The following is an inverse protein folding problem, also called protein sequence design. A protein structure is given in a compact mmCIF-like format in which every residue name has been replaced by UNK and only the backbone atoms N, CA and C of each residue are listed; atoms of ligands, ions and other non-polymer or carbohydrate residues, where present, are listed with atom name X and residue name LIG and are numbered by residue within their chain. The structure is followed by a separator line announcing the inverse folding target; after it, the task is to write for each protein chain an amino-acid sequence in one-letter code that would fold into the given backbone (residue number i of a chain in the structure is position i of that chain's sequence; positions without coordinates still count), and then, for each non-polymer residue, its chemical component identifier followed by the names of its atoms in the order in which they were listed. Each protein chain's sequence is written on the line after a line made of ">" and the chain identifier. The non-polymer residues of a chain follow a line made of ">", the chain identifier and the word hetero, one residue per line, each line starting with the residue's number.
data_IF_493651408450
#
_entry.id   IF_493651408450
#
_cell.length_a   1.000
_cell.length_b   1.000
_cell.length_c   1.000
_cell.angle_alpha   90.00
_cell.angle_beta   90.00
_cell.angle_gamma   90.00
#
_symmetry.space_group_name_H-M   'P 1'
#
loop_
_entity.id
_entity.type
_entity.pdbx_description
1 polymer ?
#
# COMPACT_ATOMS: atom_id res chain seq x y z
N UNK A 1 25.26 -20.53 10.51
CA UNK A 1 23.08 -20.81 9.62
C UNK A 1 24.06 -22.18 8.88
N UNK A 2 23.39 -23.10 8.63
CA UNK A 2 23.54 -24.66 7.87
C UNK A 2 22.80 -24.41 6.14
N UNK A 3 23.76 -24.65 5.27
CA UNK A 3 22.86 -24.71 4.07
C UNK A 3 21.86 -25.49 4.39
N UNK A 4 22.03 -26.78 4.99
CA UNK A 4 20.37 -27.58 4.89
C UNK A 4 19.48 -27.53 5.84
N UNK A 5 19.64 -26.13 6.37
CA UNK A 5 18.08 -25.49 7.73
C UNK A 5 17.85 -24.59 6.40
N UNK A 6 18.48 -24.13 5.53
CA UNK A 6 17.88 -23.18 4.50
C UNK A 6 16.96 -23.81 3.26
N UNK A 7 17.84 -24.67 2.92
CA UNK A 7 16.92 -26.12 1.44
C UNK A 7 16.10 -26.43 2.53
N UNK A 8 16.15 -27.04 4.06
CA UNK A 8 14.43 -27.51 4.11
C UNK A 8 13.52 -26.69 4.56
N UNK A 9 13.87 -25.08 4.79
CA UNK A 9 12.79 -24.57 4.78
C UNK A 9 12.20 -23.92 3.29
N UNK A 10 12.99 -23.80 2.53
CA UNK A 10 12.47 -24.11 0.71
C UNK A 10 11.81 -25.02 0.06
N UNK A 11 11.87 -25.90 0.82
CA UNK A 11 11.46 -27.19 0.59
C UNK A 11 10.05 -27.56 1.14
N UNK A 12 10.23 -27.10 2.67
CA UNK A 12 8.83 -26.58 3.33
C UNK A 12 7.44 -25.66 2.71
N UNK A 13 8.28 -24.19 2.53
CA UNK A 13 7.62 -23.44 1.28
C UNK A 13 6.95 -23.89 0.25
N UNK A 14 7.38 -24.76 -0.86
CA UNK A 14 6.97 -25.63 -2.02
C UNK A 14 5.77 -26.31 -1.69
N UNK A 15 6.10 -27.15 -0.17
CA UNK A 15 4.57 -27.85 0.35
C UNK A 15 3.20 -27.24 0.79
N UNK A 16 3.66 -26.00 1.97
CA UNK A 16 2.41 -25.42 2.60
C UNK A 16 2.49 -23.80 2.07
N UNK A 17 3.30 -23.34 1.54
CA UNK A 17 3.03 -21.73 0.87
C UNK A 17 3.37 -21.16 2.19
N UNK A 18 3.66 -21.13 3.33
CA UNK A 18 3.96 -20.89 4.68
C UNK A 18 5.76 -20.25 4.44
N UNK A 19 5.62 -18.60 4.51
CA UNK A 19 7.12 -17.78 4.16
C UNK A 19 7.88 -17.65 5.61
N UNK A 20 7.21 -17.77 6.68
CA UNK A 20 7.55 -16.96 7.94
C UNK A 20 9.04 -17.91 8.19
N UNK A 21 8.98 -18.90 7.94
CA UNK A 21 10.66 -19.63 8.55
C UNK A 21 12.00 -19.16 7.48
N UNK A 22 11.57 -18.74 5.93
CA UNK A 22 12.40 -17.95 5.04
C UNK A 22 12.28 -16.84 5.23
N UNK A 23 11.53 -15.94 5.43
CA UNK A 23 11.72 -14.59 6.10
C UNK A 23 12.78 -14.52 7.10
N UNK A 24 12.73 -15.13 8.36
CA UNK A 24 13.20 -14.80 9.23
C UNK A 24 14.52 -15.25 8.86
N UNK A 25 14.92 -16.24 8.17
CA UNK A 25 16.48 -16.46 7.52
C UNK A 25 16.76 -15.52 6.39
N UNK A 26 16.49 -14.74 5.47
CA UNK A 26 16.73 -13.77 4.55
C UNK A 26 17.08 -12.81 5.97
N UNK A 27 15.96 -12.40 6.80
CA UNK A 27 16.55 -11.22 7.61
C UNK A 27 17.87 -11.67 8.37
N UNK A 28 17.90 -12.87 8.77
CA UNK A 28 19.19 -12.67 9.67
C UNK A 28 20.43 -12.79 8.84
N UNK A 29 20.43 -13.00 7.95
CA UNK A 29 21.54 -13.52 6.80
C UNK A 29 21.78 -12.19 6.49
N UNK A 30 21.00 -10.90 5.82
CA UNK A 30 21.27 -10.07 5.77
C UNK A 30 21.70 -9.00 6.77
N UNK A 31 20.73 -9.47 8.00
CA UNK A 31 21.49 -8.37 9.45
C UNK A 31 22.59 -8.72 9.29
N UNK A 32 23.63 -10.31 9.59
CA UNK A 32 24.33 -10.03 9.79
C UNK A 32 25.71 -10.07 8.94
N UNK A 33 25.20 -9.63 7.38
CA UNK A 33 25.99 -9.95 6.38
C UNK A 33 26.01 -10.94 5.42
N UNK A 34 26.22 -11.92 6.10
CA UNK A 34 26.45 -13.25 5.67
C UNK A 34 25.66 -14.00 3.89
N UNK A 35 24.42 -13.18 3.79
CA UNK A 35 23.89 -13.71 2.82
C UNK A 35 24.74 -13.56 1.44
N UNK A 36 26.10 -13.21 1.29
CA UNK A 36 27.05 -13.14 0.09
C UNK A 36 27.73 -14.52 -0.06
N UNK A 37 27.60 -15.47 1.21
CA UNK A 37 28.17 -16.76 1.43
C UNK A 37 26.36 -17.51 0.84
N UNK A 38 25.65 -17.64 0.47
CA UNK A 38 24.77 -17.87 0.39
C UNK A 38 24.00 -17.71 -0.75
N UNK A 39 24.17 -16.86 -1.87
CA UNK A 39 23.45 -15.94 -2.45
C UNK A 39 22.71 -16.45 -3.82
N UNK A 40 23.05 -17.99 -4.12
CA UNK A 40 22.37 -18.52 -4.83
C UNK A 40 20.96 -19.19 -3.85
N UNK A 41 21.28 -19.89 -3.13
CA UNK A 41 20.22 -20.19 -2.01
C UNK A 41 18.95 -18.73 -1.52
N UNK A 42 19.85 -17.08 -1.45
CA UNK A 42 19.22 -15.91 -1.02
C UNK A 42 18.00 -15.89 -2.74
N UNK A 43 18.69 -15.93 -3.79
CA UNK A 43 17.67 -16.03 -5.49
C UNK A 43 17.02 -16.66 -5.69
N UNK A 44 17.09 -17.78 -4.94
CA UNK A 44 16.42 -19.24 -4.91
C UNK A 44 15.10 -18.49 -3.99
N UNK A 45 15.33 -18.40 -2.33
CA UNK A 45 14.35 -17.92 -1.67
C UNK A 45 13.25 -16.70 -2.32
N UNK A 46 14.30 -15.48 -2.61
CA UNK A 46 13.70 -14.35 -3.08
C UNK A 46 12.56 -14.74 -4.36
N UNK A 47 13.18 -15.46 -5.08
CA UNK A 47 12.43 -15.72 -6.51
C UNK A 47 10.88 -16.49 -5.92
N UNK A 48 11.07 -17.69 -5.10
CA UNK A 48 10.03 -18.68 -5.17
C UNK A 48 9.51 -17.73 -4.11
N UNK A 49 9.29 -16.69 -3.17
CA UNK A 49 8.50 -16.30 -1.93
C UNK A 49 8.10 -15.40 -2.90
N UNK A 50 8.70 -14.16 -3.98
CA UNK A 50 8.38 -13.18 -4.79
C UNK A 50 8.76 -12.12 -3.28
N UNK A 51 9.34 -12.29 -2.51
CA UNK A 51 10.07 -11.16 -1.76
C UNK A 51 10.95 -10.35 -1.60
N UNK A 52 10.78 -9.63 -3.13
CA UNK A 52 11.60 -8.92 -3.83
C UNK A 52 11.88 -7.31 -3.51
N UNK A 53 11.41 -7.17 -2.08
CA UNK A 53 11.78 -5.97 -1.45
C UNK A 53 13.74 -6.53 -1.01
N UNK A 54 13.52 -7.68 -0.27
CA UNK A 54 14.78 -7.88 -0.52
C UNK A 54 16.41 -7.45 -1.03
N UNK A 55 15.86 -7.34 -2.49
CA UNK A 55 16.73 -6.90 -3.28
C UNK A 55 17.53 -5.47 -3.47
N UNK A 56 16.87 -4.29 -2.63
CA UNK A 56 17.11 -3.34 -1.97
C UNK A 56 18.76 -3.65 -1.54
N UNK A 57 18.85 -4.70 -0.81
CA UNK A 57 20.26 -5.08 0.13
C UNK A 57 20.83 -5.44 -0.50
N UNK A 58 20.64 -6.12 -1.96
CA UNK A 58 22.05 -5.87 -2.61
C UNK A 58 22.49 -5.21 -3.50
N UNK A 59 24.05 -5.82 -3.85
CA UNK A 59 24.71 -4.46 -4.29
C UNK A 59 24.20 -4.31 -6.31
N UNK A 60 24.65 -3.50 -6.88
CA UNK A 60 24.00 -3.25 -8.04
C UNK A 60 24.82 -4.38 -9.28
N UNK A 61 25.80 -5.15 -8.83
CA UNK A 61 26.27 -6.11 -9.54
C UNK A 61 25.23 -7.77 -8.95
N UNK A 62 24.89 -7.53 -8.25
CA UNK A 62 24.55 -8.88 -7.42
C UNK A 62 22.71 -9.05 -8.08
N UNK A 63 22.15 -7.16 -7.78
CA UNK A 63 20.78 -7.28 -8.13
C UNK A 63 21.00 -7.47 -9.82
N UNK A 64 21.80 -7.19 -10.82
CA UNK A 64 21.95 -7.30 -12.20
C UNK A 64 22.15 -8.73 -11.80
N UNK A 65 22.80 -9.71 -11.65
CA UNK A 65 22.97 -11.23 -11.85
C UNK A 65 21.39 -11.88 -11.00
N UNK A 66 21.22 -11.25 -10.45
CA UNK A 66 19.43 -11.73 -10.08
C UNK A 66 18.35 -11.54 -10.72
N UNK A 67 18.65 -10.22 -11.12
CA UNK A 67 17.76 -10.25 -12.73
C UNK A 67 18.02 -10.81 -13.92
N UNK A 68 18.70 -11.30 -14.36
CA UNK A 68 19.40 -12.14 -15.61
C UNK A 68 18.97 -13.82 -14.72
N UNK A 69 19.54 -14.11 -13.73
CA UNK A 69 18.94 -15.84 -13.60
C UNK A 69 16.83 -15.73 -13.02
N UNK A 70 16.88 -14.69 -12.64
CA UNK A 70 15.13 -14.72 -12.51
C UNK A 70 14.25 -14.52 -13.92
N UNK A 71 14.62 -14.12 -15.03
CA UNK A 71 14.52 -13.39 -16.35
C UNK A 71 13.83 -14.79 -16.71
N UNK A 72 14.41 -16.18 -16.66
CA UNK A 72 13.98 -17.21 -17.46
C UNK A 72 12.81 -18.10 -16.04
N UNK A 73 12.88 -17.44 -15.12
CA UNK A 73 12.01 -18.59 -13.94
C UNK A 73 10.67 -17.61 -13.56
N UNK A 74 10.74 -16.45 -13.70
CA UNK A 74 9.62 -15.90 -13.15
C UNK A 74 8.94 -14.97 -14.70
N UNK A 75 7.56 -15.25 -13.91
CA UNK A 75 6.68 -13.99 -14.57
C UNK A 75 6.41 -12.71 -13.97
N UNK A 76 7.97 -12.39 -13.56
CA UNK A 76 8.00 -11.01 -12.75
C UNK A 76 8.05 -9.94 -13.16
N UNK A 77 7.05 -8.69 -13.20
CA UNK A 77 7.62 -7.59 -13.95
C UNK A 77 8.18 -6.55 -13.41
N UNK A 78 9.40 -6.14 -14.25
CA UNK A 78 9.92 -4.95 -13.94
C UNK A 78 9.32 -3.56 -13.79
N UNK A 79 9.30 -2.87 -12.67
CA UNK A 79 8.84 -1.47 -12.90
C UNK A 79 9.49 -0.40 -13.03
N UNK A 80 8.80 0.69 -13.12
CA UNK A 80 9.82 2.16 -13.30
C UNK A 80 9.91 2.40 -11.36
N UNK A 81 9.16 2.20 -10.46
CA UNK A 81 9.32 2.96 -9.12
C UNK A 81 9.50 2.11 -8.49
N UNK A 82 8.97 0.28 -8.86
CA UNK A 82 10.13 -0.75 -7.77
C UNK A 82 10.65 -1.71 -8.96
N UNK A 83 11.87 -2.68 -8.56
CA UNK A 83 12.83 -3.22 -9.17
C UNK A 83 11.67 -4.33 -9.92
N UNK A 84 10.78 -4.83 -9.23
CA UNK A 84 9.86 -6.07 -9.58
C UNK A 84 9.15 -5.78 -8.52
N UNK A 85 7.69 -6.51 -9.23
CA UNK A 85 6.36 -6.25 -8.90
C UNK A 85 6.50 -7.79 -8.69
N UNK A 86 5.30 -8.53 -7.37
CA UNK A 86 4.88 -9.50 -7.32
C UNK A 86 3.80 -10.10 -8.12
N UNK A 87 3.26 -11.52 -8.33
CA UNK A 87 2.01 -11.64 -8.91
C UNK A 87 1.20 -10.86 -8.33
N UNK A 88 0.43 -10.59 -7.17
CA UNK A 88 -0.42 -9.86 -6.68
C UNK A 88 -0.01 -8.84 -6.63
N UNK A 89 0.42 -7.96 -6.72
CA UNK A 89 0.79 -6.69 -6.91
C UNK A 89 0.75 -5.91 -8.63
N UNK A 90 1.01 -7.17 -9.72
CA UNK A 90 1.24 -7.35 -10.89
C UNK A 90 -0.71 -6.88 -11.27
N UNK A 91 -1.02 -8.21 -10.55
CA UNK A 91 -2.57 -8.61 -10.71
C UNK A 91 -3.28 -7.47 -10.43
N UNK A 92 -2.89 -6.43 -9.81
CA UNK A 92 -3.37 -5.37 -8.81
C UNK A 92 -3.81 -4.38 -10.40
N UNK A 93 -2.44 -4.23 -10.77
CA UNK A 93 -2.31 -3.05 -11.69
C UNK A 93 -2.92 -3.30 -13.11
N UNK A 94 -3.43 -4.46 -13.06
CA UNK A 94 -3.99 -5.16 -14.30
C UNK A 94 -5.71 -4.58 -13.73
N UNK A 95 -6.28 -4.74 -12.52
CA UNK A 95 -7.25 -4.46 -11.84
C UNK A 95 -7.55 -2.52 -11.88
N UNK A 96 -6.70 -2.18 -11.61
CA UNK A 96 -6.70 -0.58 -11.63
C UNK A 96 -6.97 -0.18 -13.03
N UNK A 97 -6.56 -0.67 -14.35
CA UNK A 97 -6.92 -0.96 -15.73
C UNK A 97 -8.00 -0.75 -16.26
N UNK A 98 -8.84 -2.06 -15.60
CA UNK A 98 -9.88 -2.36 -16.07
C UNK A 98 -10.93 -1.56 -15.22
N UNK A 99 -11.07 -1.39 -14.06
CA UNK A 99 -12.28 -0.78 -13.54
C UNK A 99 -11.91 1.08 -12.75
N UNK A 100 -13.05 1.78 -13.45
CA UNK A 100 -13.45 2.93 -12.93
C UNK A 100 -13.18 3.74 -11.64
N UNK A 101 -14.08 3.28 -10.89
CA UNK A 101 -13.99 2.83 -9.59
C UNK A 101 -13.68 1.94 -8.20
N UNK A 102 -12.37 1.81 -7.83
CA UNK A 102 -11.79 0.70 -7.23
C UNK A 102 -11.50 1.17 -5.66
N UNK A 103 -12.10 0.49 -4.81
CA UNK A 103 -11.68 0.62 -3.20
C UNK A 103 -10.62 -0.58 -3.13
N UNK A 104 -9.73 -0.09 -3.07
CA UNK A 104 -8.31 -1.86 -2.36
C UNK A 104 -7.93 -1.87 -1.13
N UNK A 105 -8.32 -3.30 -0.43
CA UNK A 105 -7.96 -3.55 0.63
C UNK A 105 -6.54 -4.29 0.97
N UNK A 106 -5.39 -3.53 0.65
CA UNK A 106 -4.53 -4.62 1.12
C UNK A 106 -3.49 -4.32 2.56
N UNK A 107 -2.55 -4.78 2.89
CA UNK A 107 -1.59 -4.69 4.07
C UNK A 107 -0.57 -3.44 4.09
N UNK A 108 -0.48 -2.82 4.48
CA UNK A 108 0.56 -1.55 5.22
C UNK A 108 1.66 -2.08 3.88
N UNK A 109 2.56 -3.04 4.38
CA UNK A 109 3.55 -3.91 3.29
C UNK A 109 3.75 -4.07 2.15
N UNK A 110 1.58 -4.12 1.55
CA UNK A 110 1.93 -4.57 0.15
C UNK A 110 2.33 -3.67 -0.58
N UNK A 111 2.72 -2.40 -0.59
CA UNK A 111 3.27 -1.32 -1.70
C UNK A 111 2.39 -0.77 -2.16
N UNK A 112 1.10 -0.42 -1.50
CA UNK A 112 0.09 0.10 -2.43
C UNK A 112 0.12 1.56 -2.91
N UNK A 113 1.16 2.37 -2.32
CA UNK A 113 1.65 3.67 -2.84
C UNK A 113 2.11 3.21 -3.74
N UNK A 114 3.35 2.59 -4.14
CA UNK A 114 4.16 2.32 -5.15
C UNK A 114 3.54 1.81 -6.35
N UNK A 115 2.38 0.83 -6.00
CA UNK A 115 1.83 0.69 -7.25
C UNK A 115 0.87 1.44 -7.75
N UNK A 116 0.41 2.87 -7.18
CA UNK A 116 -0.14 3.69 -7.57
C UNK A 116 0.64 4.93 -8.35
N UNK A 117 2.03 4.80 -8.16
CA UNK A 117 3.17 5.49 -8.82
C UNK A 117 3.28 5.32 -10.17
N UNK A 118 3.33 3.84 -9.94
CA UNK A 118 3.75 3.28 -10.81
C UNK A 118 2.49 3.31 -12.13
N UNK A 119 1.65 3.20 -12.00
CA UNK A 119 0.19 3.25 -12.74
C UNK A 119 0.00 5.12 -13.05
N UNK A 120 0.41 5.76 -12.43
CA UNK A 120 0.57 6.96 -13.00
C UNK A 120 1.48 7.55 -13.83
N UNK A 121 2.77 6.73 -13.33
CA UNK A 121 3.94 7.05 -14.32
C UNK A 121 3.59 6.36 -15.74
N UNK A 122 2.87 5.08 -15.94
CA UNK A 122 2.49 4.13 -17.35
C UNK A 122 1.62 5.48 -17.80
N UNK A 123 0.49 5.84 -17.05
CA UNK A 123 -0.46 6.20 -17.65
C UNK A 123 -0.33 8.24 -18.01
N UNK A 124 0.93 8.53 -17.27
CA UNK A 124 1.34 10.39 -17.06
C UNK A 124 1.17 11.17 -18.80
N UNK A 125 1.21 10.44 -19.81
CA UNK A 125 0.87 11.70 -21.06
C UNK A 125 -0.61 11.25 -21.22
N UNK A 126 -1.63 10.26 -20.78
CA UNK A 126 -3.09 10.47 -20.35
C UNK A 126 -3.82 11.07 -19.57
N UNK A 127 -2.83 10.97 -18.29
CA UNK A 127 -3.51 11.35 -17.06
C UNK A 127 -2.97 13.30 -17.01
N UNK A 128 -3.81 14.31 -17.23
CA UNK A 128 -3.45 15.84 -16.92
C UNK A 128 -3.13 16.47 -16.01
N UNK A 129 -4.38 15.88 -14.50
CA UNK A 129 -5.06 16.25 -13.46
C UNK A 129 -5.20 15.35 -12.90
N UNK A 130 -4.42 15.25 -11.53
CA UNK A 130 -3.97 14.12 -10.18
C UNK A 130 -4.45 14.78 -9.58
N UNK A 131 -5.23 14.26 -8.41
CA UNK A 131 -5.56 14.63 -7.24
C UNK A 131 -5.52 13.34 -5.90
N UNK A 132 -4.88 13.25 -5.30
CA UNK A 132 -4.71 12.40 -4.01
C UNK A 132 -4.86 13.34 -2.64
N UNK A 133 -5.76 12.42 -1.90
CA UNK A 133 -6.23 13.13 -0.77
C UNK A 133 -5.65 12.34 0.66
N UNK A 134 -4.95 12.58 1.11
CA UNK A 134 -4.22 11.58 2.03
C UNK A 134 -5.00 12.53 3.71
N UNK A 135 -4.41 11.51 4.67
CA UNK A 135 -5.08 11.59 6.14
C UNK A 135 -4.05 12.90 6.98
N UNK A 136 -2.64 12.96 6.66
CA UNK A 136 -2.42 13.33 7.48
C UNK A 136 -1.25 14.82 6.87
N UNK A 137 -0.61 15.44 7.46
CA UNK A 137 0.43 16.50 6.41
C UNK A 137 1.69 15.30 6.54
N UNK A 138 1.95 14.87 7.42
CA UNK A 138 3.52 13.99 7.51
C UNK A 138 3.50 13.12 6.01
N UNK A 139 2.05 12.37 5.80
CA UNK A 139 2.21 11.62 4.81
C UNK A 139 1.73 12.44 3.41
N UNK A 140 1.49 13.40 3.53
CA UNK A 140 1.37 14.32 2.14
C UNK A 140 2.68 15.21 2.01
N UNK A 141 3.37 15.10 2.49
CA UNK A 141 4.78 15.71 2.59
C UNK A 141 6.15 14.59 2.35
N UNK A 142 5.79 13.19 2.97
CA UNK A 142 6.09 12.47 2.35
C UNK A 142 5.86 11.53 0.82
N UNK A 143 4.86 11.76 0.29
CA UNK A 143 4.14 11.57 -1.08
C UNK A 143 4.83 12.56 -1.41
N UNK A 144 4.51 14.28 -1.34
CA UNK A 144 5.19 14.72 -2.54
C UNK A 144 6.79 14.93 -2.74
N UNK A 145 7.87 14.48 -1.67
CA UNK A 145 9.26 14.41 -2.24
C UNK A 145 8.97 13.25 -2.79
N UNK A 146 7.83 11.98 -2.61
CA UNK A 146 8.27 10.88 -3.94
C UNK A 146 8.08 11.56 -4.80
N UNK A 147 6.65 12.05 -4.97
CA UNK A 147 6.46 13.03 -6.17
C UNK A 147 7.41 13.38 -6.99
N UNK A 148 8.03 14.59 -6.42
CA UNK A 148 9.26 15.36 -7.26
C UNK A 148 10.09 14.28 -7.93
N UNK A 149 10.84 13.80 -6.60
CA UNK A 149 11.47 12.91 -7.53
C UNK A 149 11.68 12.04 -8.95
N UNK A 150 9.95 11.54 -8.72
CA UNK A 150 9.71 10.54 -9.83
C UNK A 150 8.71 11.40 -11.12
N UNK A 151 8.76 12.65 -10.51
CA UNK A 151 7.91 13.80 -12.01
C UNK A 151 9.17 14.16 -12.82
N UNK A 152 10.50 14.35 -12.15
CA UNK A 152 12.04 14.60 -12.27
C UNK A 152 12.24 13.25 -13.53
N UNK A 153 12.46 12.56 -12.72
CA UNK A 153 13.33 11.15 -13.61
C UNK A 153 12.10 10.63 -14.61
N UNK A 154 10.95 10.94 -14.45
CA UNK A 154 10.50 10.29 -15.62
C UNK A 154 9.76 11.35 -16.36
N UNK A 155 10.24 12.74 -16.25
CA UNK A 155 10.10 13.89 -16.96
C UNK A 155 8.63 14.30 -17.72
N UNK A 156 7.54 14.31 -16.53
CA UNK A 156 6.35 13.88 -16.12
C UNK A 156 5.49 15.50 -16.57
N UNK A 157 6.27 16.47 -16.35
CA UNK A 157 5.87 17.44 -16.56
C UNK A 157 4.70 18.28 -16.04
N UNK A 158 4.18 17.87 -14.12
CA UNK A 158 3.15 18.07 -13.47
C UNK A 158 3.84 19.25 -12.65
N UNK A 159 2.50 20.64 -12.56
CA UNK A 159 2.79 20.77 -11.55
C UNK A 159 2.21 20.38 -9.92
N UNK A 160 3.53 20.21 -9.13
CA UNK A 160 2.69 19.49 -8.12
C UNK A 160 2.40 20.55 -6.92
N UNK A 161 1.48 20.33 -6.09
CA UNK A 161 1.29 21.45 -5.24
C UNK A 161 0.47 20.75 -4.03
N UNK A 162 0.86 21.21 -2.70
CA UNK A 162 -0.10 20.82 -1.45
C UNK A 162 -1.23 22.03 -1.43
N UNK A 163 -0.92 23.12 -1.82
CA UNK A 163 -2.28 23.72 -2.12
C UNK A 163 -3.14 23.93 -2.51
N UNK A 164 -4.58 24.22 -2.20
CA UNK A 164 -6.20 23.79 -2.02
C UNK A 164 -6.20 24.81 -3.70
N UNK A 165 -5.12 25.03 -4.69
CA UNK A 165 -5.78 25.71 -5.67
C UNK A 165 -5.32 24.94 -7.15
N UNK A 166 -6.65 24.79 -8.18
CA UNK A 166 -6.21 24.36 -9.30
C UNK A 166 -5.68 25.26 -10.35
N UNK A 167 -4.57 25.13 -11.48
CA UNK A 167 -3.76 25.60 -12.01
C UNK A 167 -4.46 25.84 -13.32
N UNK A 168 -4.70 26.43 -14.14
CA UNK A 168 -5.30 26.62 -15.41
C UNK A 168 -4.41 26.50 -16.76
N UNK A 169 -4.48 25.68 -17.40
CA UNK A 169 -3.53 25.42 -18.59
C UNK A 169 -2.38 24.57 -18.22
N UNK A 170 -2.35 23.97 -16.95
CA UNK A 170 -1.10 23.20 -16.37
C UNK A 170 -1.54 21.74 -16.17
N UNK A 171 -0.81 20.90 -16.17
CA UNK A 171 -0.94 19.44 -15.60
C UNK A 171 -0.82 19.55 -14.62
N UNK A 172 -1.71 19.23 -13.39
CA UNK A 172 -1.75 19.34 -12.10
C UNK A 172 -1.77 18.00 -11.18
N UNK A 173 -0.36 18.09 -10.56
CA UNK A 173 -0.62 17.04 -9.21
C UNK A 173 -1.10 17.07 -7.78
N UNK A 174 -1.89 17.37 -7.13
CA UNK A 174 -2.72 17.99 -6.45
C UNK A 174 -2.77 17.03 -5.09
N UNK A 175 -1.74 17.29 -3.84
CA UNK A 175 -1.57 16.39 -2.75
C UNK A 175 -2.54 16.92 -1.72
N UNK A 176 -3.90 16.81 -0.94
CA UNK A 176 -4.37 17.71 0.11
C UNK A 176 -4.62 16.38 0.96
N UNK A 177 -4.64 17.25 2.26
CA UNK A 177 -5.78 16.73 3.27
C UNK A 177 -7.03 17.10 2.97
N UNK A 178 -8.06 16.23 4.09
CA UNK A 178 -9.55 16.44 3.92
C UNK A 178 -10.17 18.26 3.80
N UNK A 179 -9.32 18.52 4.92
CA UNK A 179 -9.82 20.11 5.08
C UNK A 179 -9.00 20.75 3.57
N UNK A 180 -8.23 20.72 3.20
CA UNK A 180 -7.42 21.15 2.11
C UNK A 180 -8.40 20.72 0.48
N UNK A 181 -8.80 20.24 0.81
CA UNK A 181 -9.99 18.92 -0.38
C UNK A 181 -11.34 20.11 -0.51
N UNK A 182 -11.52 20.67 0.46
CA UNK A 182 -13.21 21.37 0.99
C UNK A 182 -12.96 22.78 0.58
N UNK A 183 -11.53 23.27 0.71
CA UNK A 183 -11.25 24.67 0.30
C UNK A 183 -11.33 24.90 -0.87
N UNK A 184 -10.43 23.60 -1.70
CA UNK A 184 -10.45 23.29 -3.07
C UNK A 184 -11.78 23.25 -4.14
N UNK A 185 -12.54 22.70 -3.22
CA UNK A 185 -13.86 22.20 -3.64
C UNK A 185 -14.85 23.69 -4.10
N UNK A 186 -14.95 24.33 -3.28
CA UNK A 186 -15.33 25.67 -2.96
C UNK A 186 -14.60 26.57 -4.38
N UNK A 187 -13.94 26.10 -5.13
CA UNK A 187 -13.22 27.19 -6.07
C UNK A 187 -12.84 25.92 -7.80
N UNK A 188 -13.19 24.84 -7.42
CA UNK A 188 -12.84 24.06 -8.18
C UNK A 188 -13.93 23.05 -8.82
N UNK A 189 -14.33 22.55 -10.22
CA UNK A 189 -15.11 21.54 -10.35
C UNK A 189 -14.24 20.07 -10.53
N UNK A 190 -14.11 19.46 -9.74
CA UNK A 190 -13.87 17.95 -9.44
C UNK A 190 -13.82 16.89 -10.89
N UNK A 191 -14.89 17.60 -11.83
CA UNK A 191 -14.57 17.35 -13.17
C UNK A 191 -13.54 17.26 -14.16
N UNK A 192 -12.93 18.34 -13.51
CA UNK A 192 -11.26 18.59 -13.94
C UNK A 192 -10.31 17.84 -13.67
N UNK A 193 -10.55 16.55 -13.33
CA UNK A 193 -9.49 15.96 -12.39
C UNK A 193 -9.81 14.54 -13.55
N UNK A 194 -8.73 13.92 -13.80
CA UNK A 194 -8.48 12.82 -14.53
C UNK A 194 -8.57 11.21 -13.89
N UNK A 195 -7.97 11.67 -12.55
CA UNK A 195 -8.08 10.70 -11.25
C UNK A 195 -8.00 11.37 -9.90
N UNK A 196 -8.98 10.72 -9.13
CA UNK A 196 -9.34 10.94 -7.52
C UNK A 196 -8.57 10.13 -6.96
N UNK A 197 -7.71 10.21 -5.94
CA UNK A 197 -7.29 9.10 -5.27
C UNK A 197 -7.53 9.59 -3.78
N UNK A 198 -7.91 8.80 -2.89
CA UNK A 198 -7.94 8.76 -1.28
C UNK A 198 -7.64 7.72 -0.53
N UNK A 199 -6.51 8.37 0.21
CA UNK A 199 -5.74 7.41 1.06
C UNK A 199 -6.39 6.82 2.93
N UNK A 200 -6.25 5.86 3.00
CA UNK A 200 -6.60 5.39 4.66
C UNK A 200 -8.34 5.62 4.50
N UNK A 201 -9.09 5.28 3.71
CA UNK A 201 -10.17 5.22 3.74
C UNK A 201 -11.06 4.51 4.36
N UNK A 202 -10.45 3.43 5.40
CA UNK A 202 -11.18 2.93 6.65
C UNK A 202 -11.34 4.19 7.44
N UNK A 203 -10.97 5.28 7.71
CA UNK A 203 -11.43 6.03 8.99
C UNK A 203 -13.05 6.75 8.42
N UNK A 204 -13.46 6.32 7.16
CA UNK A 204 -14.66 6.73 6.59
C UNK A 204 -15.37 6.08 7.52
N UNK A 205 -14.79 5.33 8.40
CA UNK A 205 -16.28 4.06 9.35
C UNK A 205 -16.89 4.65 10.58
N UNK A 206 -18.05 4.35 10.74
CA UNK A 206 -18.70 4.59 12.10
C UNK A 206 -18.35 5.08 13.12
N UNK A 207 -17.56 6.13 13.91
CA UNK A 207 -17.30 6.06 15.59
C UNK A 207 -18.60 5.80 16.25
N UNK A 208 -19.04 4.75 16.39
CA UNK A 208 -20.00 4.47 17.04
C UNK A 208 -19.78 4.22 18.75
N UNK A 209 -18.31 4.23 19.23
CA UNK A 209 -17.85 4.00 20.14
C UNK A 209 -18.13 5.24 21.02
N UNK A 210 -18.96 5.63 22.08
CA UNK A 210 -18.95 6.77 23.03
C UNK A 210 -18.17 7.34 23.75
N UNK A 211 -16.58 7.21 23.27
CA UNK A 211 -15.51 7.00 24.56
C UNK A 211 -14.04 7.79 22.84
N UNK A 212 -14.63 8.71 21.73
CA UNK A 212 -13.83 8.97 21.23
C UNK A 212 -14.03 10.59 21.32
N UNK A 213 -12.59 11.13 21.42
CA UNK A 213 -12.64 12.83 21.15
C UNK A 213 -13.56 13.56 20.47
N UNK A 214 -13.78 14.33 20.75
CA UNK A 214 -14.79 15.59 19.65
C UNK A 214 -13.69 15.99 18.43
N UNK A 215 -12.62 15.86 18.79
CA UNK A 215 -11.30 16.37 17.77
C UNK A 215 -11.24 14.82 16.18
N UNK A 216 -11.37 13.53 17.29
CA UNK A 216 -11.42 12.35 16.31
C UNK A 216 -12.64 12.02 15.61
N UNK A 217 -14.01 12.83 16.23
CA UNK A 217 -14.90 12.71 15.71
C UNK A 217 -15.28 13.93 14.54
N UNK A 218 -15.21 14.88 14.62
CA UNK A 218 -14.96 15.73 13.77
C UNK A 218 -13.96 16.25 12.35
N UNK A 219 -13.18 14.70 12.57
CA UNK A 219 -11.92 14.33 11.31
C UNK A 219 -12.97 13.41 10.81
N UNK A 220 -13.27 12.91 11.68
CA UNK A 220 -14.04 10.99 11.18
C UNK A 220 -14.99 11.59 10.27
N UNK A 221 -15.82 12.94 10.26
CA UNK A 221 -16.70 13.29 9.75
C UNK A 221 -16.30 14.21 8.60
N UNK A 222 -15.33 15.24 8.42
CA UNK A 222 -14.87 15.70 7.26
C UNK A 222 -14.37 14.49 6.26
N UNK A 223 -13.76 13.57 6.69
CA UNK A 223 -13.46 12.07 5.86
C UNK A 223 -14.85 11.52 5.18
N UNK A 224 -15.71 11.27 6.07
CA UNK A 224 -16.71 10.85 5.23
C UNK A 224 -17.67 11.81 4.42
N UNK A 225 -17.46 13.21 4.73
CA UNK A 225 -18.23 14.19 3.63
C UNK A 225 -17.25 14.53 2.75
N UNK A 226 -15.55 14.15 2.21
CA UNK A 226 -15.17 14.30 1.50
C UNK A 226 -15.43 13.06 0.52
N UNK A 227 -15.63 11.93 1.18
CA UNK A 227 -15.54 10.62 0.80
C UNK A 227 -17.01 10.28 -0.32
N UNK A 228 -17.95 10.52 0.40
CA UNK A 228 -19.45 10.81 -0.35
C UNK A 228 -19.29 11.96 -1.36
N UNK A 229 -18.80 13.38 -1.32
CA UNK A 229 -18.39 14.21 -2.57
C UNK A 229 -17.70 13.62 -3.55
N UNK A 230 -16.35 12.43 -3.51
CA UNK A 230 -15.59 12.17 -4.68
C UNK A 230 -16.25 11.19 -4.95
N UNK A 231 -17.59 10.65 -4.28
CA UNK A 231 -18.09 9.27 -4.59
C UNK A 231 -18.85 9.26 -5.76
N UNK A 232 -19.96 10.56 -5.36
CA UNK A 232 -20.70 10.86 -6.78
C UNK A 232 -20.25 11.12 -8.22
N UNK A 233 -18.97 11.95 -8.25
CA UNK A 233 -18.12 12.19 -9.45
C UNK A 233 -18.06 11.15 -10.36
N UNK A 234 -17.97 11.63 -11.74
CA UNK A 234 -17.55 10.16 -12.47
C UNK A 234 -16.24 9.86 -12.70
N UNK A 235 -15.39 10.71 -11.97
CA UNK A 235 -13.84 10.38 -12.33
C UNK A 235 -13.48 9.23 -11.85
N UNK A 236 -12.25 8.94 -12.63
CA UNK A 236 -11.68 7.30 -11.95
C UNK A 236 -11.07 7.37 -10.46
N UNK A 237 -11.83 6.79 -9.95
CA UNK A 237 -11.40 6.48 -8.10
C UNK A 237 -11.03 5.89 -7.21
N UNK A 238 -9.81 6.16 -7.01
CA UNK A 238 -9.17 5.06 -6.30
C UNK A 238 -9.18 5.04 -4.47
N UNK A 239 -9.61 4.08 -3.94
CA UNK A 239 -9.39 4.31 -1.93
C UNK A 239 -8.81 3.07 -2.25
N UNK A 240 -7.97 4.03 -1.07
CA UNK A 240 -7.21 3.19 -0.27
C UNK A 240 -7.41 2.08 1.27
N UNK A 241 -7.13 1.38 1.51
CA UNK A 241 -7.30 1.11 2.95
C UNK A 241 -6.16 0.19 3.37
N UNK A 242 -5.95 0.20 4.26
CA UNK A 242 -5.17 -1.25 5.31
C UNK A 242 -6.07 -2.42 5.03
N UNK A 243 -5.07 -3.03 5.10
CA UNK A 243 -6.11 -5.01 4.95
C UNK A 243 -7.15 -4.95 6.67
N UNK A 244 -8.30 -4.52 6.12
CA UNK A 244 -9.40 -5.04 7.42
C UNK A 244 -10.46 -6.13 6.90
N UNK A 245 -10.57 -7.08 7.98
CA UNK A 245 -11.01 -8.30 8.19
C UNK A 245 -12.02 -8.58 7.83
N UNK A 246 -12.73 -7.15 7.84
CA UNK A 246 -14.26 -7.55 7.64
C UNK A 246 -14.73 -6.03 7.24
N UNK A 247 -15.67 -4.96 6.19
CA UNK A 247 -16.11 -3.96 6.02
C UNK A 247 -17.05 -3.64 6.86
N UNK A 248 -17.52 -2.44 7.41
CA UNK A 248 -18.79 -2.40 8.13
C UNK A 248 -19.68 -2.34 7.07
N UNK A 249 -20.81 -2.70 7.50
CA UNK A 249 -21.70 -2.42 7.06
C UNK A 249 -22.35 -0.76 6.10
N UNK A 250 -21.58 0.39 6.65
CA UNK A 250 -22.12 1.45 5.99
C UNK A 250 -20.95 1.70 4.98
N UNK A 251 -18.98 1.15 4.86
CA UNK A 251 -18.90 0.73 3.86
C UNK A 251 -18.75 0.44 2.80
N UNK A 252 -19.83 -0.94 2.93
CA UNK A 252 -20.52 -2.12 2.24
C UNK A 252 -21.20 -1.49 1.42
N UNK A 253 -22.22 -0.68 2.10
CA UNK A 253 -23.41 0.26 1.44
C UNK A 253 -22.71 1.66 0.25
N UNK A 254 -21.53 1.60 0.96
CA UNK A 254 -21.26 3.23 0.25
C UNK A 254 -20.83 3.03 -0.84
N UNK A 255 -19.58 1.85 -1.13
CA UNK A 255 -19.25 1.18 -2.37
C UNK A 255 -20.26 0.71 -3.32
N UNK A 256 -21.39 -0.05 -2.66
CA UNK A 256 -22.76 -0.42 -3.79
C UNK A 256 -23.19 1.15 -4.68
N UNK A 257 -23.28 1.72 -3.41
CA UNK A 257 -24.06 3.07 -3.28
C UNK A 257 -23.12 3.97 -4.75
N UNK A 258 -21.97 3.81 -4.76
CA UNK A 258 -21.05 4.36 -5.83
C UNK A 258 -20.71 4.01 -7.28
N UNK A 259 -20.92 2.43 -7.09
CA UNK A 259 -20.58 1.47 -8.24
C UNK A 259 -19.35 1.13 -7.62
N UNK A 260 -18.23 0.94 -6.86
CA UNK A 260 -16.72 0.85 -6.72
C UNK A 260 -16.76 -0.66 -6.49
N UNK A 261 -15.66 -1.32 -7.14
CA UNK A 261 -15.30 -2.44 -7.71
C UNK A 261 -14.41 -2.52 -6.27
N UNK A 262 -14.40 -3.45 -4.92
CA UNK A 262 -13.72 -3.62 -3.92
C UNK A 262 -12.70 -5.24 -4.41
N UNK A 263 -11.29 -5.09 -4.62
CA UNK A 263 -10.47 -5.67 -4.48
C UNK A 263 -9.45 -5.86 -3.02
N UNK A 264 -9.85 -7.03 -2.98
CA UNK A 264 -8.91 -7.53 -1.11
C UNK A 264 -7.65 -8.49 -2.42
N UNK A 265 -6.25 -7.77 -0.93
CA UNK A 265 -5.51 -8.62 -0.52
C UNK A 265 -4.62 -9.37 0.17
N UNK A 266 -4.73 -10.13 0.78
CA UNK A 266 -4.59 -10.77 2.36
C UNK A 266 -3.19 -11.36 2.49
N UNK A 267 -2.36 -11.09 1.28
CA UNK A 267 -0.96 -11.53 1.15
C UNK A 267 -0.22 -10.29 1.98
N UNK A 268 0.46 -11.07 3.26
CA UNK A 268 1.57 -10.30 3.46
C UNK A 268 2.80 -10.66 3.30
N UNK A 269 3.53 -10.14 3.06
CA UNK A 269 5.24 -9.90 2.55
C UNK A 269 6.41 -9.45 3.60
N UNK A 270 5.66 -9.25 5.24
CA UNK A 270 6.56 -9.11 6.13
C UNK A 270 6.01 -9.95 7.31
N UNK A 271 6.93 -10.16 8.24
CA UNK A 271 6.67 -11.18 9.29
C UNK A 271 5.96 -10.07 10.75
N UNK A 272 4.45 -10.60 11.01
CA UNK A 272 3.90 -9.75 11.59
C UNK A 272 3.66 -10.86 13.09
N UNK A 273 3.96 -10.34 14.25
CA UNK A 273 3.40 -10.81 15.32
C UNK A 273 2.28 -10.58 15.82
N UNK A 274 1.15 -11.25 15.87
CA UNK A 274 -0.37 -10.71 15.92
C UNK A 274 -0.68 -10.93 17.59
N UNK A 275 -0.45 -10.21 18.27
CA UNK A 275 -0.98 -10.33 19.86
C UNK A 275 -2.38 -9.79 20.34
N UNK A 276 -3.32 -10.65 20.91
CA UNK A 276 -4.69 -10.94 21.24
C UNK A 276 -4.62 -10.10 22.63
N UNK A 277 -4.91 -9.03 23.10
CA UNK A 277 -4.96 -8.50 24.55
C UNK A 277 -6.49 -9.36 25.26
N UNK A 278 -6.33 -10.10 26.01
CA UNK A 278 -7.48 -10.36 26.45
C UNK A 278 -7.48 -10.70 27.74
N UNK A 279 -7.42 -9.86 28.50
CA UNK A 279 -7.38 -9.15 29.74
C UNK A 279 -6.73 -8.03 30.63
N UNK A 280 -7.54 -6.98 30.44
CA UNK A 280 -6.39 -6.11 31.31
C UNK A 280 -7.04 -5.69 33.30
N UNK A 281 -6.22 -5.93 33.77
CA UNK A 281 -6.35 -5.91 35.37
C UNK A 281 -5.60 -4.62 35.74
N UNK A 282 -6.63 -3.41 36.16
CA UNK A 282 -6.00 -2.23 37.18
C UNK A 282 -5.79 -2.36 38.29
N UNK A 283 -4.48 -2.44 38.81
CA UNK A 283 -4.18 -2.47 40.21
C UNK A 283 -3.68 -1.00 40.68
N UNK A 284 -4.54 -0.14 41.58
CA UNK A 284 -3.92 1.02 41.89
C UNK A 284 -2.13 1.71 40.98
N UNK A 285 -2.88 2.47 39.89
CA UNK A 285 -2.00 2.85 38.99
C UNK A 285 -0.87 1.94 38.18
N UNK A 286 -1.31 0.67 38.00
CA UNK A 286 -0.37 0.08 37.45
C UNK A 286 -1.60 -1.72 36.57
N UNK A 287 -1.21 -1.28 35.47
CA UNK A 287 -2.21 -2.06 34.54
C UNK A 287 -1.36 -3.04 34.16
N UNK A 288 -2.07 -4.36 34.60
CA UNK A 288 -1.50 -5.62 34.07
C UNK A 288 -2.19 -5.95 32.24
N UNK A 289 -1.55 -6.44 31.72
CA UNK A 289 -1.80 -7.02 30.12
C UNK A 289 -1.85 -8.42 29.70
N UNK A 290 -2.84 -9.37 29.90
CA UNK A 290 -2.32 -10.41 29.33
C UNK A 290 -2.68 -10.38 27.98
N UNK A 291 -1.21 -10.79 27.13
CA UNK A 291 -0.90 -11.26 25.95
C UNK A 291 -1.11 -12.47 25.42
N UNK A 292 -1.76 -13.08 24.63
CA UNK A 292 -2.12 -14.34 24.02
C UNK A 292 -1.38 -13.99 22.36
N UNK A 293 -0.33 -14.71 22.44
CA UNK A 293 0.58 -14.84 21.01
C UNK A 293 -0.17 -15.60 20.03
N UNK A 294 -0.57 -14.85 18.81
CA UNK A 294 -1.36 -15.39 18.03
C UNK A 294 -0.19 -15.76 16.77
N UNK A 295 0.11 -16.81 16.55
CA UNK A 295 0.52 -17.33 15.22
C UNK A 295 -0.54 -18.03 14.08
N UNK A 296 -1.04 -16.50 13.27
CA UNK A 296 -1.88 -16.71 12.20
C UNK A 296 -1.18 -18.16 11.44
N UNK A 297 -1.75 -19.09 11.42
CA UNK A 297 -1.47 -19.75 10.00
C UNK A 297 -2.41 -19.16 9.38
N UNK A 298 -2.13 -18.95 7.89
CA UNK A 298 -2.27 -18.76 6.78
C UNK A 298 -3.31 -19.70 6.32
N UNK A 299 -4.67 -19.91 6.81
CA UNK A 299 -5.64 -20.40 5.53
C UNK A 299 -5.83 -19.90 4.46
N UNK A 300 -5.46 -20.81 3.79
CA UNK A 300 -5.66 -21.00 2.24
C UNK A 300 -6.83 -19.92 1.54
#
# INVERSE_FOLDING_TARGET
>A
MNNTEFVSALNEYSFSGENDKILKILNALFDSGEYKAYLNLVFNAISLTQMYGFLSYLDVNERAAFLSWDKVRSDSYVGNVMPYYNSGQLSLLLELEKHQKIFLSAPTSFGKTSLLLEFIIQHHKSLANVLIIVPTNSLLEELYIKLIDNNRAFEMNYCISTQPYFRQGLRNFLIVTPERFLLLYEGCDLSSFDIIIMDETYKIVDSKNEHISDFIEARSVRFRKVADMIGQTNNRLILLSPFTYELTDSMGRYLTRHGIKKIDRKIEYVNKEIYRIVDTESFKNHFKIRVIGYTKSASI
#
